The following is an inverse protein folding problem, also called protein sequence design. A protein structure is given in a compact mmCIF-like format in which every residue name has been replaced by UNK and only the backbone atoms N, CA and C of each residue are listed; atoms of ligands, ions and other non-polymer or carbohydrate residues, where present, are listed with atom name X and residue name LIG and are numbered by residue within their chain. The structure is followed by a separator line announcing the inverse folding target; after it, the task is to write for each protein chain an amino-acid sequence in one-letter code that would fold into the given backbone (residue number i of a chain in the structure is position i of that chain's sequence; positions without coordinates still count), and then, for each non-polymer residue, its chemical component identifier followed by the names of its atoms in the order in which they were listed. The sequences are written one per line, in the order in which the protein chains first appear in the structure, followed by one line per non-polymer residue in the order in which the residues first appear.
data_IF_834763906483
#
_entry.id   IF_834763906483
#
_cell.length_a   1.000
_cell.length_b   1.000
_cell.length_c   1.000
_cell.angle_alpha   90.00
_cell.angle_beta   90.00
_cell.angle_gamma   90.00
#
_symmetry.space_group_name_H-M   'P 1'
#
loop_
_entity.id
_entity.type
_entity.pdbx_description
1 polymer ?
#
# COMPACT_ATOMS: atom_id res chain seq x y z
N UNK A 1 -23.52 -8.21 -26.97
CA UNK A 1 -23.70 -7.66 -25.52
C UNK A 1 -22.97 -6.69 -24.93
N UNK A 2 -24.21 -5.89 -24.48
CA UNK A 2 -23.68 -4.41 -24.20
C UNK A 2 -23.45 -4.19 -23.19
N UNK A 3 -22.13 -4.04 -22.59
CA UNK A 3 -21.01 -4.10 -20.95
C UNK A 3 -21.84 -3.41 -20.23
N UNK A 4 -22.62 -4.02 -19.63
CA UNK A 4 -23.09 -3.59 -17.99
C UNK A 4 -22.47 -1.91 -17.43
N UNK A 5 -21.54 -1.73 -17.61
CA UNK A 5 -20.71 -0.53 -17.17
C UNK A 5 -21.28 0.95 -17.78
N UNK A 6 -22.68 1.01 -18.96
CA UNK A 6 -23.03 2.11 -19.28
C UNK A 6 -24.54 2.60 -18.11
N UNK A 7 -24.94 1.31 -17.36
CA UNK A 7 -25.85 1.50 -16.75
C UNK A 7 -25.54 2.38 -15.30
N UNK A 8 -24.28 2.34 -14.88
CA UNK A 8 -24.25 2.93 -13.28
C UNK A 8 -24.24 4.75 -13.36
N UNK A 9 -23.49 4.89 -14.71
CA UNK A 9 -23.24 6.75 -14.78
C UNK A 9 -24.28 7.12 -15.07
N UNK A 10 -25.27 6.46 -15.27
CA UNK A 10 -26.69 7.52 -15.30
C UNK A 10 -27.56 7.59 -14.22
N UNK A 11 -27.44 7.37 -13.19
CA UNK A 11 -28.31 6.95 -12.25
C UNK A 11 -27.62 8.45 -11.37
N UNK A 12 -26.49 8.64 -11.77
CA UNK A 12 -26.02 9.85 -11.03
C UNK A 12 -26.63 11.60 -11.25
N UNK A 13 -27.16 11.46 -12.13
CA UNK A 13 -27.27 13.15 -13.08
C UNK A 13 -28.12 13.72 -12.85
N UNK A 14 -29.53 13.16 -11.96
CA UNK A 14 -30.48 14.03 -12.07
C UNK A 14 -31.07 13.69 -11.02
N UNK A 15 -30.45 14.61 -9.25
CA UNK A 15 -30.34 14.83 -8.24
C UNK A 15 -29.58 15.84 -7.75
N UNK A 16 -29.54 17.14 -8.54
CA UNK A 16 -29.64 18.30 -7.91
C UNK A 16 -30.18 18.87 -6.49
N UNK A 17 -31.08 18.04 -6.15
CA UNK A 17 -32.00 18.46 -4.89
C UNK A 17 -31.18 18.64 -3.68
N UNK A 18 -31.40 20.04 -3.68
CA UNK A 18 -30.87 20.40 -2.02
C UNK A 18 -30.93 19.99 -1.09
N UNK A 19 -29.43 18.81 -1.24
CA UNK A 19 -28.90 18.72 0.44
C UNK A 19 -28.98 19.81 1.33
N UNK A 20 -29.99 20.65 2.00
CA UNK A 20 -30.00 21.62 3.38
C UNK A 20 -28.63 20.79 3.86
N UNK A 21 -27.86 22.47 4.17
CA UNK A 21 -26.61 22.31 4.75
C UNK A 21 -27.20 22.23 6.20
N UNK A 22 -26.63 21.16 6.61
CA UNK A 22 -26.84 20.96 8.13
C UNK A 22 -25.49 21.53 8.80
N UNK A 23 -25.72 22.66 9.37
CA UNK A 23 -24.05 22.83 10.27
C UNK A 23 -23.89 22.11 11.33
N UNK A 24 -24.75 21.15 11.57
CA UNK A 24 -24.35 19.99 12.83
C UNK A 24 -23.38 18.69 12.18
N UNK A 25 -21.75 19.20 12.78
CA UNK A 25 -20.90 18.05 12.82
C UNK A 25 -21.05 16.53 13.10
N UNK A 26 -20.95 16.06 11.94
CA UNK A 26 -22.05 14.35 12.06
C UNK A 26 -21.04 14.10 13.13
N UNK A 27 -21.82 13.16 13.82
CA UNK A 27 -21.41 12.89 15.57
C UNK A 27 -20.72 11.56 15.16
N UNK A 28 -19.77 11.26 16.31
CA UNK A 28 -18.58 10.43 16.01
C UNK A 28 -19.07 9.79 17.60
N UNK A 29 -18.69 8.09 16.98
CA UNK A 29 -18.26 7.31 18.57
C UNK A 29 -17.79 7.57 19.80
N UNK A 30 -17.13 8.15 19.79
CA UNK A 30 -16.51 9.37 20.90
C UNK A 30 -17.24 10.00 21.34
N UNK A 31 -18.44 10.94 21.20
CA UNK A 31 -18.91 11.85 21.23
C UNK A 31 -20.38 10.81 21.76
N UNK A 32 -20.92 9.56 20.97
CA UNK A 32 -21.81 9.05 21.54
C UNK A 32 -21.38 8.53 22.87
N UNK A 33 -20.53 8.19 22.87
CA UNK A 33 -19.78 7.73 24.22
C UNK A 33 -19.56 8.45 25.20
N UNK A 34 -19.77 10.29 25.27
CA UNK A 34 -20.19 11.06 26.32
C UNK A 34 -18.79 11.67 26.12
N UNK A 35 -17.91 11.63 25.42
CA UNK A 35 -15.82 12.06 24.89
C UNK A 35 -15.22 11.73 26.38
N UNK A 36 -15.15 10.04 26.94
CA UNK A 36 -14.85 9.79 28.20
C UNK A 36 -13.14 10.20 28.39
N UNK A 37 -12.91 10.50 29.31
CA UNK A 37 -11.65 11.23 29.72
C UNK A 37 -10.58 10.16 29.25
N UNK A 38 -9.13 10.48 28.54
CA UNK A 38 -7.93 9.41 28.49
C UNK A 38 -9.03 8.46 27.17
N UNK A 39 -9.70 8.06 27.68
CA UNK A 39 -10.36 7.16 25.80
C UNK A 39 -10.91 7.43 24.75
N UNK A 40 -9.80 7.13 23.49
CA UNK A 40 -10.35 7.56 22.24
C UNK A 40 -10.90 6.10 22.14
N UNK A 41 -12.42 6.54 21.00
CA UNK A 41 -12.52 5.40 20.09
C UNK A 41 -13.26 5.65 18.31
N UNK A 42 -13.05 4.71 17.55
CA UNK A 42 -13.19 4.73 16.67
C UNK A 42 -13.99 3.77 15.85
N UNK A 43 -14.65 3.72 14.81
CA UNK A 43 -14.93 2.76 14.12
C UNK A 43 -15.09 2.98 12.63
N UNK A 44 -14.81 2.16 11.57
CA UNK A 44 -14.86 2.22 10.08
C UNK A 44 -16.03 0.89 9.75
N UNK A 45 -16.48 1.23 8.54
CA UNK A 45 -16.74 -0.04 7.70
C UNK A 45 -16.70 0.33 6.37
N UNK A 46 -15.41 0.40 5.16
CA UNK A 46 -15.77 -0.21 4.02
C UNK A 46 -16.55 -1.42 3.32
N UNK A 47 -17.41 -0.68 2.05
CA UNK A 47 -17.71 -1.92 1.34
C UNK A 47 -17.53 -1.61 -0.14
N UNK A 48 -16.47 -2.09 -0.68
CA UNK A 48 -15.96 -2.08 -1.85
C UNK A 48 -16.44 -3.40 -2.76
N UNK A 49 -17.06 -2.74 -4.07
CA UNK A 49 -17.40 -3.36 -5.37
C UNK A 49 -16.15 -3.50 -6.53
N UNK A 50 -15.26 -4.78 -6.89
CA UNK A 50 -14.34 -4.56 -8.07
C UNK A 50 -14.33 -5.30 -8.91
N UNK A 51 -14.31 -5.11 -10.16
CA UNK A 51 -14.59 -5.36 -11.13
C UNK A 51 -13.25 -5.74 -12.14
N UNK A 52 -12.75 -6.87 -12.95
CA UNK A 52 -11.29 -7.20 -13.35
C UNK A 52 -12.22 -7.52 -14.61
N UNK A 53 -11.42 -7.57 -15.76
CA UNK A 53 -11.72 -8.19 -16.61
C UNK A 53 -10.57 -8.32 -17.99
N UNK A 54 -10.21 -9.19 -18.83
CA UNK A 54 -8.88 -9.34 -19.74
C UNK A 54 -7.75 -9.59 -19.16
N UNK A 55 -7.60 -10.03 -17.96
CA UNK A 55 -6.10 -10.05 -17.16
C UNK A 55 -5.11 -11.18 -17.47
N UNK A 56 -3.99 -10.66 -17.43
CA UNK A 56 -2.96 -11.33 -18.37
C UNK A 56 -2.18 -12.47 -17.34
N UNK A 57 -2.74 -12.45 -15.96
CA UNK A 57 -1.83 -13.41 -14.97
C UNK A 57 -2.35 -14.83 -15.10
N UNK A 58 -0.97 -15.47 -14.56
CA UNK A 58 -0.99 -16.53 -15.18
C UNK A 58 -1.94 -17.62 -14.02
N UNK A 59 -2.41 -18.78 -14.55
CA UNK A 59 -3.15 -19.25 -13.48
C UNK A 59 -4.73 -18.98 -12.59
N UNK A 60 -5.18 -17.67 -13.50
CA UNK A 60 -5.96 -17.09 -12.89
C UNK A 60 -6.91 -16.53 -13.70
N UNK A 61 -8.41 -16.68 -13.77
CA UNK A 61 -9.45 -16.33 -14.49
C UNK A 61 -9.23 -14.85 -15.34
N UNK A 62 -9.88 -15.12 -16.25
CA UNK A 62 -9.52 -13.57 -16.83
C UNK A 62 -10.49 -12.44 -16.43
N UNK A 63 -11.91 -12.94 -16.15
CA UNK A 63 -12.69 -12.11 -15.60
C UNK A 63 -13.17 -12.46 -14.07
N UNK A 64 -13.26 -11.12 -13.23
CA UNK A 64 -13.14 -11.61 -11.66
C UNK A 64 -14.10 -10.55 -11.15
N UNK A 65 -15.10 -10.84 -10.75
CA UNK A 65 -15.87 -9.73 -10.14
C UNK A 65 -16.13 -10.05 -8.18
N UNK A 66 -15.69 -9.01 -7.72
CA UNK A 66 -15.47 -9.06 -5.63
C UNK A 66 -16.28 -8.13 -5.20
N UNK A 67 -17.02 -8.85 -3.92
CA UNK A 67 -16.96 -7.37 -2.95
C UNK A 67 -16.50 -8.24 -2.26
N UNK A 68 -15.37 -6.51 -1.51
CA UNK A 68 -14.84 -7.00 -0.19
C UNK A 68 -15.79 -5.99 0.94
N UNK A 69 -15.83 -6.42 2.22
CA UNK A 69 -15.87 -5.76 3.66
C UNK A 69 -15.18 -5.48 4.26
N UNK A 70 -14.36 -4.24 4.52
CA UNK A 70 -13.49 -4.09 6.25
C UNK A 70 -14.24 -3.64 7.00
N UNK A 71 -14.31 -3.99 8.04
CA UNK A 71 -14.92 -3.44 9.32
C UNK A 71 -13.76 -3.61 10.53
N UNK A 72 -13.38 -2.17 10.72
CA UNK A 72 -12.29 -1.63 11.89
C UNK A 72 -12.71 -1.25 13.13
N UNK A 73 -12.67 -1.34 14.12
CA UNK A 73 -12.86 -0.63 15.72
C UNK A 73 -11.63 -0.72 16.84
N UNK A 74 -11.33 0.19 16.92
CA UNK A 74 -10.61 0.92 17.76
C UNK A 74 -10.20 1.34 18.65
N UNK A 75 -9.57 1.20 20.32
CA UNK A 75 -9.43 2.22 21.41
C UNK A 75 -8.20 2.68 21.56
N UNK A 76 -8.05 3.38 22.05
CA UNK A 76 -6.90 3.85 23.26
C UNK A 76 -7.55 4.21 24.55
N UNK A 77 -6.96 3.75 25.66
CA UNK A 77 -6.76 4.71 26.44
C UNK A 77 -5.63 5.28 27.00
N UNK A 78 -5.38 6.25 27.85
CA UNK A 78 -4.44 7.24 28.04
C UNK A 78 -4.25 7.52 29.15
N UNK A 79 -3.47 7.17 30.32
CA UNK A 79 -3.41 7.53 31.36
C UNK A 79 -2.73 9.37 31.97
N UNK A 80 -1.91 9.42 30.65
CA UNK A 80 -1.11 10.28 30.80
C UNK A 80 0.69 9.46 30.93
N UNK A 81 1.28 9.00 31.61
CA UNK A 81 2.21 7.70 30.99
C UNK A 81 2.23 6.65 30.43
N UNK A 82 1.40 6.08 30.89
CA UNK A 82 0.93 4.88 30.07
C UNK A 82 -0.63 4.92 29.23
N UNK A 83 -0.28 4.05 28.08
CA UNK A 83 -1.11 4.15 26.98
C UNK A 83 -1.87 2.76 26.88
N UNK A 84 -2.62 1.98 26.68
CA UNK A 84 -3.08 0.76 26.42
C UNK A 84 -3.75 1.12 24.85
N UNK A 85 -3.21 0.40 24.07
CA UNK A 85 -4.48 0.65 22.62
C UNK A 85 -5.09 -0.75 22.37
N UNK A 86 -5.55 -0.98 21.62
CA UNK A 86 -6.42 -2.24 20.53
C UNK A 86 -7.07 -1.96 19.60
N UNK A 87 -7.21 -2.73 18.71
CA UNK A 87 -8.09 -2.62 17.25
C UNK A 87 -8.08 -4.06 16.68
N UNK A 88 -9.77 -4.18 16.36
CA UNK A 88 -9.88 -4.99 15.78
C UNK A 88 -10.56 -5.05 14.65
N UNK A 89 -9.51 -5.84 13.24
CA UNK A 89 -10.46 -5.81 12.27
C UNK A 89 -11.37 -7.09 11.78
N UNK A 90 -11.75 -6.75 10.71
CA UNK A 90 -12.60 -8.07 9.89
C UNK A 90 -12.88 -7.68 8.56
N UNK A 91 -12.30 -8.75 8.07
CA UNK A 91 -11.67 -8.54 6.57
C UNK A 91 -12.25 -9.71 5.41
N UNK A 92 -13.41 -9.04 4.67
CA UNK A 92 -14.12 -10.36 4.14
C UNK A 92 -14.61 -10.33 2.57
N UNK A 93 -14.53 -11.01 1.78
CA UNK A 93 -14.71 -11.18 0.64
C UNK A 93 -15.53 -11.82 0.00
N UNK A 94 -16.65 -11.92 -0.81
CA UNK A 94 -17.59 -12.44 -1.30
C UNK A 94 -17.78 -12.56 -3.08
N UNK A 95 -18.26 -13.73 -3.34
CA UNK A 95 -18.48 -13.84 -4.99
C UNK A 95 -17.03 -14.14 -5.33
N UNK A 96 -16.22 -14.07 -4.45
CA UNK A 96 -14.26 -15.25 -5.95
C UNK A 96 -14.80 -16.29 -5.60
N UNK A 97 -14.29 -16.96 -6.54
CA UNK A 97 -14.17 -18.68 -7.02
C UNK A 97 -13.23 -18.90 -6.87
N UNK A 98 -12.51 -19.94 -7.39
CA UNK A 98 -10.80 -20.93 -7.56
C UNK A 98 -10.20 -20.36 -7.98
N UNK A 99 -10.46 -19.43 -9.39
CA UNK A 99 -10.17 -18.80 -10.36
C UNK A 99 -10.01 -17.50 -9.83
N UNK A 100 -10.41 -16.69 -9.10
CA UNK A 100 -10.31 -15.41 -9.02
C UNK A 100 -9.13 -15.11 -8.51
N UNK A 101 -8.79 -13.74 -8.65
CA UNK A 101 -7.76 -13.29 -8.24
C UNK A 101 -7.47 -13.02 -6.72
N UNK A 102 -8.33 -13.02 -6.01
CA UNK A 102 -8.64 -13.10 -4.54
C UNK A 102 -7.59 -13.97 -3.34
N UNK A 103 -7.39 -13.00 -2.36
CA UNK A 103 -5.57 -13.98 -1.48
C UNK A 103 -6.23 -13.10 0.00
N UNK A 104 -5.20 -13.44 0.20
CA UNK A 104 -4.70 -12.68 1.33
C UNK A 104 -4.60 -11.14 1.60
N UNK A 105 -4.90 -10.57 0.71
CA UNK A 105 -5.02 -8.78 0.43
C UNK A 105 -6.84 -8.84 0.54
N UNK A 106 -7.47 -9.70 0.60
CA UNK A 106 -8.82 -9.57 0.55
C UNK A 106 -9.53 -10.10 1.86
N UNK A 107 -8.76 -11.20 2.55
CA UNK A 107 -9.69 -11.98 3.66
C UNK A 107 -8.42 -11.98 4.54
N UNK A 108 -9.02 -11.45 5.53
CA UNK A 108 -8.38 -11.36 7.39
C UNK A 108 -9.55 -11.39 8.49
N UNK A 109 -10.04 -12.50 8.80
CA UNK A 109 -11.30 -11.99 9.25
C UNK A 109 -11.08 -12.23 10.72
N UNK A 110 -11.74 -11.34 11.49
CA UNK A 110 -11.36 -11.44 12.96
C UNK A 110 -10.03 -11.25 13.58
N UNK A 111 -9.37 -10.48 12.83
CA UNK A 111 -7.91 -10.34 13.36
C UNK A 111 -7.54 -8.74 14.44
N UNK A 112 -7.04 -9.52 15.73
CA UNK A 112 -6.26 -8.39 16.60
C UNK A 112 -5.50 -7.78 15.51
N UNK A 113 -5.73 -6.26 15.12
CA UNK A 113 -4.64 -5.68 14.23
C UNK A 113 -3.57 -4.90 15.08
N UNK A 114 -3.73 -4.39 16.06
CA UNK A 114 -3.46 -3.84 17.39
C UNK A 114 -3.47 -3.82 18.65
N UNK A 115 -2.56 -4.39 19.65
CA UNK A 115 -2.81 -4.56 20.73
C UNK A 115 -1.34 -4.27 21.58
N UNK A 116 -1.25 -3.17 22.09
CA UNK A 116 -0.25 -3.00 22.20
C UNK A 116 -0.45 -1.89 24.02
N UNK A 117 0.98 -1.87 24.77
CA UNK A 117 0.88 -0.96 25.46
C UNK A 117 2.49 0.16 25.22
N UNK A 118 1.60 1.70 25.67
CA UNK A 118 2.70 2.69 24.82
C UNK A 118 3.15 3.03 26.40
N UNK A 119 4.65 3.80 26.21
CA UNK A 119 4.50 4.45 27.43
C UNK A 119 5.23 5.61 26.91
N UNK A 120 5.04 6.74 27.76
CA UNK A 120 5.42 7.99 27.67
C UNK A 120 6.87 8.18 28.47
N UNK A 121 7.60 8.83 27.53
CA UNK A 121 9.37 8.77 28.34
C UNK A 121 9.41 10.21 28.38
N UNK A 122 8.75 10.92 28.07
CA UNK A 122 8.82 12.62 28.58
C UNK A 122 9.99 13.09 27.82
N UNK A 123 10.37 14.04 27.65
CA UNK A 123 12.05 14.63 27.24
C UNK A 123 13.32 13.94 27.02
N UNK A 124 13.38 13.19 26.34
CA UNK A 124 14.65 12.15 25.58
C UNK A 124 16.06 12.81 24.71
N UNK A 125 16.78 13.31 24.82
CA UNK A 125 18.02 13.83 24.28
C UNK A 125 17.66 15.80 23.99
N UNK A 126 16.56 16.50 25.34
CA UNK A 126 16.42 17.80 25.21
C UNK A 126 15.11 18.12 25.80
N UNK A 127 14.96 19.08 26.38
CA UNK A 127 13.54 19.73 26.98
C UNK A 127 12.77 19.84 26.67
N UNK A 128 12.79 20.06 25.22
CA UNK A 128 11.69 20.32 24.11
C UNK A 128 11.46 19.83 23.12
N UNK A 129 11.73 17.50 23.66
CA UNK A 129 11.34 16.68 23.05
C UNK A 129 10.76 15.49 23.83
N UNK A 130 10.23 14.84 22.90
CA UNK A 130 9.13 14.17 23.16
C UNK A 130 9.76 12.46 23.17
N UNK A 131 9.23 11.75 23.52
CA UNK A 131 9.51 10.40 22.81
C UNK A 131 8.52 8.91 23.78
N UNK A 132 8.15 8.32 22.95
CA UNK A 132 7.24 6.83 23.48
C UNK A 132 8.02 5.93 23.14
N UNK A 133 7.88 4.73 24.18
CA UNK A 133 8.55 3.55 23.53
C UNK A 133 6.79 2.75 23.56
N UNK A 134 6.49 1.98 22.81
CA UNK A 134 5.48 0.63 22.71
C UNK A 134 5.55 -0.39 22.74
N UNK A 135 4.86 -1.48 22.89
CA UNK A 135 5.46 -2.58 22.79
C UNK A 135 3.85 -3.47 22.67
N UNK A 136 3.94 -4.79 21.67
CA UNK A 136 3.02 -5.33 21.92
C UNK A 136 3.04 -5.22 19.74
N UNK A 137 1.51 -5.52 19.90
CA UNK A 137 1.18 -5.59 17.79
C UNK A 137 0.81 -4.19 17.81
N UNK A 138 1.05 -3.49 16.42
CA UNK A 138 1.01 -1.98 16.27
C UNK A 138 1.32 -2.23 14.89
N UNK A 139 0.62 -0.85 14.02
CA UNK A 139 0.75 -0.70 13.03
C UNK A 139 2.51 0.37 12.41
N UNK A 140 2.81 0.22 11.32
CA UNK A 140 4.03 1.03 11.14
C UNK A 140 3.60 1.67 9.67
N UNK A 141 3.57 3.09 9.75
CA UNK A 141 3.83 4.10 8.42
C UNK A 141 5.13 4.48 8.15
N UNK A 142 5.83 4.72 7.60
CA UNK A 142 6.93 5.39 7.94
C UNK A 142 7.57 6.41 6.41
N UNK A 143 7.94 7.29 6.27
CA UNK A 143 7.79 8.35 5.48
C UNK A 143 7.39 8.01 4.18
N UNK A 144 7.58 7.56 3.00
CA UNK A 144 6.53 7.58 2.04
C UNK A 144 5.52 6.37 1.95
N UNK A 145 5.55 5.50 2.94
CA UNK A 145 4.91 4.47 3.07
C UNK A 145 5.35 3.48 1.92
N UNK A 146 6.47 3.62 0.89
CA UNK A 146 6.83 2.86 -0.40
C UNK A 146 7.81 1.59 0.33
N UNK A 147 8.10 1.08 1.10
CA UNK A 147 8.64 0.24 1.76
C UNK A 147 7.89 -0.05 2.98
N UNK A 148 7.33 0.59 4.06
CA UNK A 148 7.00 0.32 5.23
C UNK A 148 4.82 0.99 5.15
N UNK A 149 4.33 0.40 5.05
CA UNK A 149 3.05 0.40 5.63
C UNK A 149 1.92 -0.25 5.97
N UNK A 150 1.02 0.70 6.81
CA UNK A 150 -0.13 -0.14 7.40
C UNK A 150 -0.96 -0.72 6.30
N UNK A 151 -1.09 -0.08 4.83
CA UNK A 151 -1.94 -0.61 3.44
C UNK A 151 -3.29 -0.49 3.29
N UNK A 152 -3.40 0.81 3.23
CA UNK A 152 -4.84 1.10 3.59
C UNK A 152 -5.91 1.18 2.46
N UNK A 153 -5.52 0.07 1.38
CA UNK A 153 -6.59 0.47 -0.15
C UNK A 153 -6.61 -1.05 -0.13
N UNK A 154 -5.82 -2.22 0.41
CA UNK A 154 -6.15 -3.56 0.18
C UNK A 154 -6.84 -3.77 1.58
N UNK A 155 -8.14 -4.90 1.12
CA UNK A 155 -9.40 -4.97 2.22
C UNK A 155 -8.25 -5.42 3.41
N UNK A 156 -7.39 -6.01 3.58
CA UNK A 156 -6.86 -6.78 4.74
C UNK A 156 -5.12 -5.62 5.44
N UNK A 157 -4.69 -5.09 6.60
CA UNK A 157 -4.13 -4.15 6.81
C UNK A 157 -2.34 -4.82 7.37
N UNK A 158 -1.60 -4.81 7.25
CA UNK A 158 -0.09 -5.28 7.66
C UNK A 158 -0.04 -4.69 9.04
N UNK A 159 0.10 -5.25 9.57
CA UNK A 159 0.69 -4.85 11.44
C UNK A 159 2.81 -5.78 12.06
N UNK A 160 2.71 -5.15 12.78
CA UNK A 160 4.17 -6.07 13.34
C UNK A 160 4.10 -6.26 15.22
N UNK A 161 4.38 -7.15 15.05
CA UNK A 161 4.18 -7.31 16.69
C UNK A 161 5.71 -7.28 17.31
N UNK A 162 6.16 -6.28 18.45
CA UNK A 162 6.98 -6.49 18.60
C UNK A 162 7.06 -4.73 19.98
N UNK A 163 8.67 -4.12 19.54
CA UNK A 163 9.00 -2.76 20.29
C UNK A 163 9.31 -1.73 19.11
N UNK A 164 9.08 -0.41 19.42
CA UNK A 164 8.87 0.87 19.27
C UNK A 164 9.14 1.46 19.69
N UNK A 165 10.46 2.43 19.39
CA UNK A 165 10.60 3.79 19.87
C UNK A 165 10.49 4.82 19.21
N UNK A 166 9.40 5.90 19.44
CA UNK A 166 8.95 7.49 18.51
C UNK A 166 9.40 8.16 19.45
N UNK A 167 10.69 9.23 18.73
CA UNK A 167 11.01 10.38 19.16
C UNK A 167 10.58 11.66 17.96
N UNK A 168 10.33 12.96 18.78
CA UNK A 168 10.37 13.95 18.37
C UNK A 168 11.31 15.13 18.70
N UNK A 169 11.83 15.73 17.82
CA UNK A 169 12.75 16.83 18.16
C UNK A 169 12.21 17.91 18.53
N UNK A 170 12.75 18.79 19.09
CA UNK A 170 11.99 20.53 18.80
C UNK A 170 11.96 21.43 17.91
N UNK A 171 12.82 20.67 16.40
CA UNK A 171 12.52 21.24 14.92
C UNK A 171 11.84 20.67 14.00
N UNK A 172 10.51 19.55 14.99
CA UNK A 172 9.80 19.05 14.50
C UNK A 172 10.62 17.61 13.52
N UNK A 173 11.94 17.21 14.53
CA UNK A 173 12.56 15.93 13.57
C UNK A 173 11.83 14.55 14.50
N UNK A 174 11.83 13.86 13.31
CA UNK A 174 11.03 12.38 14.06
C UNK A 174 12.30 11.50 13.50
N UNK A 175 12.56 10.53 14.71
CA UNK A 175 13.04 9.00 14.81
C UNK A 175 12.11 8.41 15.07
N UNK A 176 12.20 6.93 14.53
CA UNK A 176 11.56 5.85 14.89
C UNK A 176 12.79 4.69 14.97
N UNK A 177 12.36 4.06 16.07
CA UNK A 177 13.48 2.47 15.80
C UNK A 177 12.52 1.59 16.27
N UNK A 178 12.74 0.38 15.44
CA UNK A 178 11.73 -0.28 15.74
C UNK A 178 12.16 -1.94 15.51
N UNK A 179 12.12 -3.42 16.69
CA UNK A 179 12.27 -4.73 16.23
C UNK A 179 11.23 -5.54 16.23
N UNK A 180 10.74 -6.08 15.04
CA UNK A 180 9.26 -6.64 15.32
C UNK A 180 9.25 -7.36 14.47
N UNK A 181 7.91 -8.50 14.24
CA UNK A 181 7.79 -9.87 14.08
C UNK A 181 6.54 -9.22 13.11
N UNK A 182 6.92 -9.20 11.36
CA UNK A 182 5.72 -8.68 11.13
C UNK A 182 4.88 -10.17 11.01
N UNK A 183 2.96 -9.79 10.97
CA UNK A 183 1.69 -10.46 11.07
C UNK A 183 2.60 -11.21 9.20
N UNK A 184 2.10 -12.80 9.46
CA UNK A 184 1.91 -13.57 7.81
C UNK A 184 0.30 -13.48 8.02
N UNK A 185 -0.38 -13.27 6.98
CA UNK A 185 -1.83 -12.88 6.88
C UNK A 185 -2.33 -14.50 6.79
N UNK A 186 -3.37 -15.42 7.37
CA UNK A 186 -3.82 -16.89 7.16
C UNK A 186 -5.50 -16.08 7.19
N UNK A 187 -6.00 -17.01 6.66
CA UNK A 187 -5.67 -18.28 6.07
C UNK A 187 -5.15 -17.83 4.26
N UNK A 188 -4.39 -18.55 4.14
CA UNK A 188 -3.44 -18.70 2.92
C UNK A 188 -3.30 -19.77 1.90
N UNK A 189 -4.76 -20.34 1.82
CA UNK A 189 -4.99 -21.68 1.30
C UNK A 189 -6.39 -20.83 0.61
N UNK A 190 -6.32 -21.21 -0.49
CA UNK A 190 -7.61 -20.79 -1.16
C UNK A 190 -8.68 -20.76 -0.87
N UNK A 191 -9.47 -22.50 -0.44
CA UNK A 191 -10.46 -22.87 -0.05
C UNK A 191 -10.68 -22.36 0.72
N UNK A 192 -9.96 -21.76 2.59
CA UNK A 192 -10.52 -20.95 3.53
C UNK A 192 -10.61 -19.85 3.54
N UNK A 193 -9.53 -19.33 2.42
CA UNK A 193 -9.91 -17.84 1.75
C UNK A 193 -11.51 -17.59 1.33
N UNK A 194 -11.61 -18.39 0.47
CA UNK A 194 -13.16 -18.29 -0.60
C UNK A 194 -14.00 -18.68 0.59
N UNK A 195 -14.21 -19.21 2.35
CA UNK A 195 -15.17 -19.50 3.39
C UNK A 195 -15.20 -17.98 3.88
N UNK A 196 -14.23 -17.14 4.05
CA UNK A 196 -13.87 -16.27 4.90
C UNK A 196 -13.19 -17.13 6.35
N UNK A 197 -13.02 -17.90 6.43
CA UNK A 197 -12.56 -18.92 7.17
C UNK A 197 -11.73 -17.74 8.55
N UNK A 198 -11.93 -17.55 9.76
CA UNK A 198 -11.23 -17.10 10.98
C UNK A 198 -10.12 -17.65 10.88
N UNK A 199 -8.77 -17.68 11.01
CA UNK A 199 -7.50 -18.12 11.11
C UNK A 199 -6.53 -16.70 11.90
N UNK A 200 -6.86 -17.15 12.50
CA UNK A 200 -5.15 -15.90 13.29
C UNK A 200 -3.55 -15.62 12.21
N UNK A 201 -3.63 -14.61 11.98
CA UNK A 201 -1.99 -14.34 11.51
C UNK A 201 -1.06 -15.00 12.26
N UNK A 202 0.21 -15.81 11.40
CA UNK A 202 1.13 -16.32 11.81
C UNK A 202 2.10 -14.91 12.47
N UNK A 203 3.06 -15.04 13.36
CA UNK A 203 4.10 -14.06 13.85
C UNK A 203 4.68 -14.98 14.73
N UNK A 204 6.27 -14.40 14.64
CA UNK A 204 7.64 -15.56 15.25
C UNK A 204 8.54 -14.81 15.01
N UNK A 205 9.59 -15.57 15.55
CA UNK A 205 11.04 -15.27 15.17
C UNK A 205 11.54 -15.98 13.52
N UNK A 206 10.82 -16.26 12.85
CA UNK A 206 11.17 -17.05 11.56
C UNK A 206 10.73 -15.59 10.58
N UNK A 207 9.81 -14.84 10.95
CA UNK A 207 10.52 -13.51 10.30
C UNK A 207 10.48 -12.04 10.82
N UNK A 208 11.38 -11.87 10.87
CA UNK A 208 12.01 -10.26 11.87
C UNK A 208 12.25 -9.08 10.99
N UNK A 209 12.01 -7.99 11.91
CA UNK A 209 11.79 -7.09 10.93
C UNK A 209 12.19 -5.99 11.53
N UNK A 210 13.48 -5.35 11.62
CA UNK A 210 14.01 -4.03 12.56
C UNK A 210 14.62 -3.20 11.76
N UNK A 211 15.18 -1.89 12.39
CA UNK A 211 15.35 -0.93 11.56
C UNK A 211 14.95 0.35 12.43
N UNK A 212 15.45 1.58 11.49
CA UNK A 212 15.28 2.83 11.90
C UNK A 212 15.07 3.78 10.61
N UNK A 213 13.94 4.98 11.18
CA UNK A 213 13.74 5.87 10.36
C UNK A 213 13.88 7.09 10.81
N UNK A 214 14.10 8.06 10.36
CA UNK A 214 14.69 9.29 10.64
C UNK A 214 14.15 10.40 9.54
N UNK A 215 13.10 11.62 10.13
CA UNK A 215 13.29 12.90 8.79
C UNK A 215 13.39 13.84 9.90
N UNK A 216 14.04 14.69 8.93
CA UNK A 216 14.30 15.79 9.01
C UNK A 216 14.21 16.89 8.27
N UNK A 217 12.64 18.06 8.75
CA UNK A 217 12.08 18.82 8.09
C UNK A 217 12.71 19.50 7.73
N UNK A 218 12.53 20.63 6.46
CA UNK A 218 13.86 22.18 6.08
C UNK A 218 14.71 22.21 6.54
N UNK A 219 15.52 21.39 5.87
CA UNK A 219 17.02 21.11 5.59
C UNK A 219 17.68 22.34 4.75
N UNK A 220 16.24 22.90 3.96
CA UNK A 220 17.08 23.68 2.70
C UNK A 220 15.44 24.43 2.25
N UNK A 221 15.20 25.38 3.07
CA UNK A 221 14.10 25.96 2.76
C UNK A 221 12.73 25.26 3.29
N UNK A 222 12.12 25.07 2.10
CA UNK A 222 11.02 24.07 2.43
C UNK A 222 11.03 22.93 1.66
N UNK A 223 12.80 22.10 1.18
CA UNK A 223 12.33 20.55 1.41
C UNK A 223 13.14 19.88 2.57
N UNK A 224 12.19 18.77 2.61
CA UNK A 224 12.50 17.88 3.90
C UNK A 224 13.62 16.64 3.28
N UNK A 225 13.84 16.03 4.67
CA UNK A 225 14.71 14.60 3.94
C UNK A 225 14.39 13.39 5.52
N UNK A 226 14.37 12.33 4.33
CA UNK A 226 13.99 11.35 5.63
C UNK A 226 15.05 10.61 5.05
N UNK A 227 16.25 9.68 5.77
CA UNK A 227 16.52 8.87 5.80
C UNK A 227 16.62 7.36 6.61
N UNK A 228 16.82 6.65 5.86
CA UNK A 228 15.90 5.03 6.69
C UNK A 228 17.16 3.49 6.38
N UNK A 229 17.10 2.75 7.42
CA UNK A 229 17.60 1.48 7.46
C UNK A 229 16.63 0.40 8.23
N UNK A 230 16.62 -0.74 7.18
CA UNK A 230 15.56 -1.62 7.33
C UNK A 230 16.38 -2.73 6.83
N UNK A 231 15.94 -3.49 8.07
CA UNK A 231 16.59 -5.39 7.82
C UNK A 231 15.12 -6.30 7.75
N UNK A 232 15.35 -7.30 7.27
CA UNK A 232 14.86 -8.42 6.97
C UNK A 232 15.24 -9.75 7.29
N UNK A 233 15.14 -10.33 7.95
CA UNK A 233 15.43 -11.89 8.20
C UNK A 233 14.08 -12.61 8.16
N UNK A 234 14.36 -13.74 7.03
CA UNK A 234 13.04 -14.77 7.12
C UNK A 234 13.90 -16.18 7.26
N UNK A 235 13.03 -17.15 7.68
CA UNK A 235 13.37 -18.74 7.84
C UNK A 235 11.83 -19.03 7.46
N UNK A 236 12.14 -20.79 6.99
CA UNK A 236 11.38 -21.30 7.01
C UNK A 236 10.21 -21.33 8.50
N UNK A 237 9.30 -21.91 8.51
CA UNK A 237 8.06 -22.27 9.03
C UNK A 237 7.43 -23.31 9.08
N UNK A 238 7.03 -24.29 10.07
CA UNK A 238 6.18 -25.55 10.03
C UNK A 238 4.91 -25.54 8.40
N UNK A 239 5.30 -26.15 7.69
CA UNK A 239 4.76 -25.95 6.20
C UNK A 239 4.33 -24.76 5.06
N UNK A 240 5.66 -23.86 5.22
CA UNK A 240 5.87 -22.92 4.79
C UNK A 240 7.52 -22.51 4.36
N UNK A 241 8.09 -23.15 3.19
CA UNK A 241 9.33 -23.46 2.39
C UNK A 241 9.22 -21.53 2.51
N UNK A 242 10.31 -20.88 2.71
CA UNK A 242 10.85 -19.64 2.40
C UNK A 242 12.07 -19.67 1.21
N UNK A 243 12.71 -18.61 1.16
CA UNK A 243 13.96 -18.19 0.49
C UNK A 243 15.10 -17.88 1.69
N UNK A 244 14.86 -17.97 2.96
CA UNK A 244 15.93 -17.51 4.23
C UNK A 244 16.57 -16.06 3.61
N UNK A 245 15.86 -14.90 3.26
CA UNK A 245 15.72 -13.88 2.96
C UNK A 245 16.35 -13.09 4.39
N UNK A 246 17.66 -12.68 4.15
CA UNK A 246 18.98 -11.57 5.11
C UNK A 246 18.96 -10.68 4.03
N UNK A 247 18.30 -9.81 3.94
CA UNK A 247 18.22 -8.24 3.55
C UNK A 247 18.21 -6.83 4.19
N UNK A 248 19.34 -5.95 3.33
CA UNK A 248 19.31 -4.66 4.34
C UNK A 248 18.98 -3.92 3.11
N UNK A 249 18.31 -2.97 3.83
CA UNK A 249 17.81 -1.85 2.82
C UNK A 249 18.58 -0.40 3.37
N UNK A 250 19.42 0.07 3.16
CA UNK A 250 19.64 1.62 3.44
C UNK A 250 18.35 2.41 2.62
N UNK A 251 18.08 3.61 2.75
CA UNK A 251 17.74 4.98 1.76
C UNK A 251 17.44 5.64 1.86
N UNK A 252 16.97 6.75 1.48
CA UNK A 252 16.95 8.28 1.99
C UNK A 252 16.16 9.40 0.50
N UNK A 253 15.36 9.98 1.23
CA UNK A 253 14.41 10.95 0.58
C UNK A 253 14.76 12.15 0.77
N UNK A 254 14.75 13.14 -0.80
CA UNK A 254 14.61 14.68 -0.71
C UNK A 254 13.51 14.67 -1.31
N UNK A 255 12.50 15.60 -0.50
CA UNK A 255 11.06 16.14 -0.75
C UNK A 255 10.33 17.70 -0.73
N UNK A 256 10.09 17.90 -1.14
CA UNK A 256 9.20 19.45 -1.33
C UNK A 256 7.74 19.29 -1.75
N UNK A 257 6.84 19.54 0.08
CA UNK A 257 5.08 19.14 -0.43
C UNK A 257 4.65 19.97 -1.51
N UNK A 258 3.70 19.19 -2.20
CA UNK A 258 3.07 20.77 -3.08
C UNK A 258 2.50 21.59 -2.38
N UNK A 259 2.75 23.07 -3.05
CA UNK A 259 2.15 24.35 -2.58
C UNK A 259 1.40 24.66 -3.77
N UNK A 260 0.36 25.54 -3.84
CA UNK A 260 -0.04 26.87 -4.85
C UNK A 260 1.20 27.81 -5.77
N UNK A 261 1.35 27.76 -6.26
CA UNK A 261 2.44 28.64 -7.78
C UNK A 261 3.68 27.99 -7.15
N UNK A 262 3.90 27.00 -6.31
CA UNK A 262 5.30 26.68 -6.32
C UNK A 262 5.44 24.99 -7.08
N UNK A 263 6.75 25.19 -7.45
CA UNK A 263 7.55 23.18 -7.45
C UNK A 263 7.67 22.98 -6.45
N UNK A 264 7.01 21.79 -6.79
CA UNK A 264 7.14 20.29 -5.58
C UNK A 264 7.79 19.28 -6.24
N UNK A 265 8.81 18.30 -5.68
CA UNK A 265 9.41 17.09 -5.47
C UNK A 265 9.64 16.20 -5.23
N UNK A 266 9.78 15.16 -5.85
CA UNK A 266 10.02 13.74 -4.62
C UNK A 266 11.81 13.13 -4.62
N UNK A 267 12.58 12.54 -4.73
CA UNK A 267 13.67 11.66 -5.07
C UNK A 267 14.14 10.72 -3.76
N UNK A 268 13.32 9.85 -4.49
CA UNK A 268 13.82 8.45 -3.09
C UNK A 268 14.26 7.11 -3.73
N UNK A 269 15.52 7.03 -2.85
CA UNK A 269 16.32 5.99 -3.60
C UNK A 269 16.78 4.74 -2.40
N UNK A 270 16.59 3.48 -2.92
CA UNK A 270 17.07 2.46 -2.16
C UNK A 270 17.70 1.49 -2.44
N UNK A 271 18.65 1.22 -1.68
CA UNK A 271 19.79 -0.65 -2.47
C UNK A 271 19.29 -1.32 -1.23
N UNK A 272 19.18 -2.46 -1.95
CA UNK A 272 19.31 -3.73 -0.76
C UNK A 272 20.59 -4.55 -1.55
N UNK A 273 20.83 -5.05 0.06
CA UNK A 273 22.19 -6.31 -0.19
C UNK A 273 21.96 -6.74 0.92
N UNK A 274 22.71 -8.48 0.99
CA UNK A 274 22.83 -9.42 1.98
C UNK A 274 22.82 -10.91 1.09
N UNK A 275 21.74 -11.65 1.39
CA UNK A 275 21.96 -13.34 0.96
C UNK A 275 20.31 -13.64 0.79
N UNK A 276 19.88 -14.78 -0.02
CA UNK A 276 18.62 -14.94 -0.56
C UNK A 276 19.33 -16.57 -0.50
N UNK A 277 18.57 -17.55 -0.62
CA UNK A 277 18.49 -18.72 -1.24
C UNK A 277 17.69 -18.77 -2.77
N UNK A 278 18.60 -19.73 -3.40
CA UNK A 278 18.42 -19.60 -5.07
C UNK A 278 16.55 -20.02 -5.17
N UNK A 279 16.27 -21.15 -4.09
CA UNK A 279 14.84 -21.55 -4.21
C UNK A 279 14.17 -22.43 -2.99
N UNK A 280 12.90 -22.29 -2.64
CA UNK A 280 12.38 -22.51 -1.42
C UNK A 280 12.88 -24.64 -0.65
N UNK A 281 13.50 -24.62 -1.31
CA UNK A 281 14.00 -25.94 -1.07
C UNK A 281 14.95 -25.75 -0.30
N UNK A 282 14.81 -27.41 0.86
CA UNK A 282 15.74 -27.32 2.29
C UNK A 282 17.50 -27.31 1.40
N UNK A 283 18.17 -26.89 1.98
CA UNK A 283 19.51 -26.63 1.89
C UNK A 283 19.85 -26.00 -0.13
N UNK A 284 19.23 -25.16 -0.58
CA UNK A 284 19.08 -24.73 -1.50
C UNK A 284 20.67 -23.54 -1.48
N UNK A 285 21.76 -23.31 -2.31
CA UNK A 285 22.34 -22.24 -2.47
C UNK A 285 22.27 -21.26 -1.82
N UNK A 286 22.89 -20.33 -1.24
CA UNK A 286 22.88 -18.93 -0.53
C UNK A 286 23.38 -18.09 -1.68
N UNK A 287 22.89 -16.79 -2.15
CA UNK A 287 22.62 -16.17 -3.65
C UNK A 287 23.43 -14.12 -3.09
N UNK A 288 24.27 -13.75 -3.09
CA UNK A 288 24.33 -12.67 -2.71
C UNK A 288 23.09 -11.79 -2.97
N UNK A 289 22.65 -10.81 -2.55
CA UNK A 289 21.75 -9.72 -2.98
C UNK A 289 22.21 -8.30 -3.48
N UNK A 290 21.97 -7.46 -4.56
CA UNK A 290 22.10 -6.71 -5.09
C UNK A 290 21.32 -5.59 -5.72
N UNK A 291 20.07 -5.35 -5.55
CA UNK A 291 18.86 -4.65 -6.09
C UNK A 291 18.69 -3.12 -5.30
N UNK A 292 18.23 -2.38 -6.29
CA UNK A 292 17.90 -0.97 -5.77
C UNK A 292 16.11 -0.62 -6.58
N UNK A 293 16.07 0.24 -5.90
CA UNK A 293 14.89 1.27 -6.59
C UNK A 293 14.66 2.98 -6.65
N UNK A 294 14.27 2.94 -7.56
CA UNK A 294 14.27 4.80 -7.37
C UNK A 294 12.76 5.16 -7.94
N UNK A 295 12.79 6.25 -7.01
CA UNK A 295 11.10 7.15 -7.41
C UNK A 295 11.69 8.48 -7.65
N UNK A 296 11.68 9.05 -8.54
CA UNK A 296 11.54 10.41 -8.86
C UNK A 296 10.31 11.07 -9.51
N UNK A 297 9.76 12.42 -9.05
CA UNK A 297 8.74 13.36 -9.23
C UNK A 297 9.09 14.74 -9.18
N UNK A 298 8.27 15.10 -10.43
CA UNK A 298 8.68 16.83 -9.82
C UNK A 298 7.16 17.31 -10.77
N UNK A 299 6.64 18.27 -9.74
CA UNK A 299 5.27 18.97 -9.92
C UNK A 299 5.43 20.21 -9.56
N UNK A 300 4.08 20.54 -10.01
CA UNK A 300 3.70 21.91 -9.90
C UNK A 300 2.24 22.39 -9.71
N UNK A 301 1.61 22.93 -8.69
CA UNK A 301 0.69 22.99 -8.02
C UNK A 301 -0.07 24.42 -8.79
N UNK A 302 -0.99 24.47 -9.74
CA UNK A 302 -1.71 25.58 -9.93
C UNK A 302 -2.40 26.57 -9.17
N UNK A 303 -2.62 27.90 -9.35
CA UNK A 303 -4.16 28.33 -8.67
C UNK A 303 -4.94 28.18 -9.35
N UNK A 304 -6.24 28.66 -8.40
CA UNK A 304 -7.54 28.88 -8.90
C UNK A 304 -8.58 27.54 -8.50
N UNK A 305 -9.79 27.77 -8.80
CA UNK A 305 -10.80 26.91 -8.19
C UNK A 305 -10.93 25.54 -7.66
N UNK A 306 -9.86 24.66 -8.60
CA UNK A 306 -9.69 23.03 -8.91
C UNK A 306 -8.35 23.04 -8.42
N UNK A 307 -7.51 23.96 -8.37
CA UNK A 307 -6.06 23.55 -7.71
C UNK A 307 -5.04 22.48 -8.49
N UNK A 308 -5.30 22.46 -9.60
CA UNK A 308 -4.51 21.31 -10.53
C UNK A 308 -3.22 21.25 -10.25
N UNK A 309 -2.50 20.15 -10.20
CA UNK A 309 -1.18 19.65 -10.08
C UNK A 309 -1.05 18.51 -10.87
N UNK A 310 -0.14 19.55 -11.72
CA UNK A 310 0.64 18.78 -12.67
C UNK A 310 1.84 17.77 -12.56
N UNK A 311 2.03 16.74 -12.55
CA UNK A 311 3.35 15.87 -12.13
C UNK A 311 4.04 15.32 -13.48
N UNK A 312 5.15 15.17 -13.68
CA UNK A 312 6.18 14.13 -14.51
C UNK A 312 6.54 13.06 -13.11
N UNK A 313 6.68 11.50 -13.66
CA UNK A 313 6.92 11.06 -12.13
C UNK A 313 7.97 9.79 -13.16
N UNK A 314 8.98 9.24 -12.32
CA UNK A 314 9.58 7.94 -13.01
C UNK A 314 9.81 6.98 -11.52
N UNK A 315 9.29 5.37 -12.16
CA UNK A 315 9.79 4.64 -11.28
C UNK A 315 10.16 3.83 -11.96
N UNK A 316 11.41 3.55 -11.27
CA UNK A 316 12.52 2.30 -11.55
C UNK A 316 12.54 1.60 -10.03
N UNK A 317 12.27 0.06 -10.25
CA UNK A 317 12.78 -1.56 -9.46
C UNK A 317 13.48 -2.21 -10.31
N UNK A 318 14.71 -2.63 -10.16
CA UNK A 318 15.37 -3.56 -10.87
C UNK A 318 14.67 -4.77 -10.55
N UNK A 319 15.02 -5.56 -11.91
CA UNK A 319 14.69 -7.02 -11.71
C UNK A 319 15.87 -8.19 -12.43
N UNK A 320 15.49 -9.25 -11.74
CA UNK A 320 16.70 -10.28 -11.19
C UNK A 320 16.92 -10.62 -13.08
N UNK A 321 18.90 -10.82 -13.21
CA UNK A 321 19.28 -11.42 -14.49
C UNK A 321 20.36 -12.20 -14.02
N UNK A 322 20.56 -12.76 -15.06
CA UNK A 322 21.19 -14.17 -14.62
C UNK A 322 22.84 -13.81 -14.61
N UNK A 323 23.18 -14.64 -13.84
CA UNK A 323 24.23 -14.76 -13.13
C UNK A 323 24.49 -15.32 -11.58
N UNK A 324 25.96 -14.35 -11.11
CA UNK A 324 25.53 -14.80 -9.02
C UNK A 324 25.24 -13.96 -8.39
N UNK A 325 24.41 -12.85 -8.77
CA UNK A 325 23.46 -12.14 -7.55
C UNK A 325 22.13 -11.96 -8.27
N UNK A 326 21.21 -12.13 -7.11
CA UNK A 326 19.98 -11.65 -6.97
C UNK A 326 19.63 -10.16 -7.22
N UNK A 327 19.09 -9.70 -8.55
CA UNK A 327 18.68 -8.49 -8.34
C UNK A 327 17.72 -7.80 -8.38
N UNK A 328 16.60 -8.85 -8.29
CA UNK A 328 15.43 -8.29 -8.17
C UNK A 328 15.20 -8.04 -7.11
N UNK A 329 14.50 -6.28 -6.84
CA UNK A 329 14.39 -5.44 -5.88
C UNK A 329 13.27 -6.09 -4.96
N UNK A 330 12.80 -6.12 -3.67
CA UNK A 330 12.03 -6.40 -2.92
C UNK A 330 11.52 -5.63 -2.28
N UNK A 331 9.76 -5.77 -2.14
CA UNK A 331 8.82 -3.80 -1.83
C UNK A 331 8.51 -3.87 -0.21
N UNK A 332 9.35 -5.17 0.22
CA UNK A 332 9.44 -5.41 2.03
C UNK A 332 7.59 -4.90 1.88
N UNK A 333 7.45 -4.05 3.00
CA UNK A 333 6.22 -3.84 3.71
C UNK A 333 5.07 -2.60 3.04
N UNK A 334 5.65 -1.85 1.81
CA UNK A 334 5.28 -0.35 1.51
C UNK A 334 3.99 -0.98 1.15
N UNK A 335 3.24 -0.01 0.51
CA UNK A 335 2.31 0.11 0.07
C UNK A 335 2.47 0.32 -1.54
N UNK A 336 1.36 -0.29 -2.73
CA UNK A 336 1.34 -0.42 -4.14
C UNK A 336 0.62 1.28 -4.74
N UNK A 337 -0.54 1.49 -3.55
CA UNK A 337 -1.40 2.37 -4.15
C UNK A 337 -0.97 3.99 -4.52
N UNK A 338 0.18 4.55 -3.52
CA UNK A 338 0.44 5.78 -4.10
C UNK A 338 1.02 6.03 -5.49
N UNK A 339 1.64 5.01 -5.85
CA UNK A 339 2.80 5.00 -6.93
C UNK A 339 2.49 4.33 -8.31
N UNK A 340 1.51 2.60 -7.97
CA UNK A 340 1.40 1.92 -9.05
C UNK A 340 0.38 1.22 -8.96
N UNK A 341 -0.89 2.27 -9.24
CA UNK A 341 -2.16 2.10 -9.46
C UNK A 341 -3.10 1.23 -8.16
N UNK A 342 -4.67 1.41 -8.78
CA UNK A 342 -5.50 0.33 -7.97
C UNK A 342 -4.82 -0.84 -7.26
N UNK A 343 -4.90 -1.26 -6.13
CA UNK A 343 -4.45 -2.24 -5.30
C UNK A 343 -5.62 -3.47 -5.76
N UNK A 344 -5.96 -4.10 -4.65
CA UNK A 344 -6.94 -5.06 -4.26
C UNK A 344 -6.80 -6.43 -5.39
N UNK A 345 -7.86 -6.44 -6.40
CA UNK A 345 -7.69 -7.63 -7.21
C UNK A 345 -7.02 -7.49 -8.92
N UNK A 346 -6.56 -6.24 -8.75
CA UNK A 346 -6.26 -5.55 -9.80
C UNK A 346 -4.45 -6.11 -10.07
N UNK A 347 -3.75 -5.43 -9.01
CA UNK A 347 -2.45 -5.61 -8.54
C UNK A 347 -1.57 -5.79 -9.25
N UNK A 348 -1.48 -5.23 -10.98
CA UNK A 348 -0.48 -5.73 -12.05
C UNK A 348 0.75 -5.45 -11.77
N UNK A 349 0.87 -4.16 -11.56
CA UNK A 349 2.02 -3.11 -10.88
C UNK A 349 2.69 -3.23 -9.46
N UNK A 350 4.00 -3.40 -9.39
CA UNK A 350 4.58 -3.47 -8.15
C UNK A 350 6.25 -2.78 -8.52
N UNK A 351 7.00 -2.69 -7.03
CA UNK A 351 7.95 -2.64 -7.03
C UNK A 351 9.04 -3.38 -7.21
N UNK A 352 9.12 -4.13 -8.30
CA UNK A 352 9.79 -5.36 -8.91
C UNK A 352 10.07 -5.35 -10.35
N UNK A 353 11.51 -5.67 -10.51
CA UNK A 353 11.66 -5.20 -11.91
C UNK A 353 10.31 -4.47 -13.24
N UNK A 354 10.64 -3.30 -12.76
CA UNK A 354 10.06 -2.61 -13.53
C UNK A 354 10.93 -1.11 -14.13
N UNK A 355 10.65 -0.43 -14.58
CA UNK A 355 11.30 0.92 -15.35
C UNK A 355 9.79 1.44 -15.86
N UNK A 356 9.45 2.62 -15.63
CA UNK A 356 7.96 3.39 -15.57
C UNK A 356 7.82 4.71 -15.43
N UNK A 357 7.90 5.52 -16.56
CA UNK A 357 7.80 6.99 -16.68
C UNK A 357 6.40 7.20 -16.96
N UNK A 358 6.01 8.30 -16.25
CA UNK A 358 4.17 8.68 -16.51
C UNK A 358 4.23 10.10 -15.81
N UNK A 359 2.90 10.90 -16.34
CA UNK A 359 2.38 12.31 -15.94
C UNK A 359 0.50 11.66 -15.06
N UNK A 360 0.70 12.81 -14.20
CA UNK A 360 -0.31 12.99 -13.36
C UNK A 360 -0.85 14.41 -13.29
N UNK A 361 -2.15 14.26 -12.95
CA UNK A 361 -3.16 15.46 -12.77
C UNK A 361 -3.77 15.14 -11.93
N UNK A 362 -3.89 15.68 -10.87
CA UNK A 362 -5.08 15.95 -9.35
C UNK A 362 -5.71 17.43 -9.52
N UNK A 363 -6.68 17.18 -9.04
CA UNK A 363 -7.60 18.27 -8.72
C UNK A 363 -7.99 18.37 -7.31
N UNK A 364 -8.74 19.29 -7.24
CA UNK A 364 -9.55 19.54 -5.85
C UNK A 364 -10.22 20.42 -5.89
N UNK A 365 -11.74 19.95 -6.64
CA UNK A 365 -12.62 21.09 -6.85
C UNK A 365 -13.22 21.91 -5.53
N UNK A 366 -13.22 21.29 -4.77
CA UNK A 366 -13.51 21.68 -3.25
C UNK A 366 -13.43 20.94 -2.28
N UNK A 367 -13.44 21.51 -0.67
CA UNK A 367 -12.99 20.47 0.26
C UNK A 367 -13.78 18.98 0.06
N UNK A 368 -14.55 19.27 -0.38
CA UNK A 368 -15.20 17.49 -0.39
C UNK A 368 -14.85 16.69 -1.42
N UNK A 369 -14.53 17.06 -2.48
CA UNK A 369 -13.68 16.59 -4.03
C UNK A 369 -12.72 16.60 -4.12
N UNK A 370 -12.17 15.16 -4.67
CA UNK A 370 -11.18 15.32 -5.06
C UNK A 370 -11.08 14.08 -5.93
N UNK A 371 -9.46 14.55 -7.34
CA UNK A 371 -9.76 13.17 -7.96
C UNK A 371 -8.24 13.21 -8.61
N UNK A 372 -7.56 12.76 -9.36
CA UNK A 372 -6.54 12.48 -10.01
C UNK A 372 -7.32 11.62 -11.69
N UNK A 373 -6.31 11.69 -12.64
CA UNK A 373 -5.71 11.09 -13.85
C UNK A 373 -4.15 10.65 -14.36
N UNK A 374 -3.93 9.52 -14.52
CA UNK A 374 -2.75 9.12 -14.62
C UNK A 374 -2.57 8.38 -15.55
N UNK A 375 -1.36 8.44 -16.48
CA UNK A 375 -0.70 7.87 -17.66
C UNK A 375 0.61 7.26 -16.90
N UNK A 376 0.65 6.11 -17.21
CA UNK A 376 2.70 5.33 -17.30
C UNK A 376 2.61 4.58 -18.07
N UNK A 377 3.75 4.46 -19.10
CA UNK A 377 4.39 3.62 -19.94
C UNK A 377 5.42 2.61 -18.93
N UNK A 378 5.21 0.89 -18.99
CA UNK A 378 6.03 0.37 -18.58
C UNK A 378 7.03 -0.80 -18.78
N UNK A 379 8.04 -0.80 -18.70
CA UNK A 379 9.18 -1.89 -18.82
C UNK A 379 9.45 -2.56 -18.13
N UNK A 380 10.26 -4.02 -18.51
CA UNK A 380 10.84 -4.60 -17.60
C UNK A 380 12.40 -4.01 -17.38
N UNK A 381 12.89 -4.33 -16.03
CA UNK A 381 13.88 -3.93 -15.76
C UNK A 381 15.04 -5.31 -16.80
N UNK A 382 14.55 -5.99 -16.49
CA UNK A 382 15.15 -7.51 -16.44
C UNK A 382 13.82 -8.48 -17.69
N UNK A 383 14.47 -8.28 -18.82
CA UNK A 383 13.68 -9.62 -20.19
C UNK A 383 13.01 -10.47 -19.57
N UNK A 384 14.60 -11.34 -18.78
CA UNK A 384 14.23 -12.70 -18.57
C UNK A 384 13.45 -13.12 -16.86
N UNK A 385 13.34 -12.01 -16.37
CA UNK A 385 12.49 -12.33 -15.05
C UNK A 385 11.01 -11.90 -14.65
N UNK A 386 10.03 -12.22 -13.91
CA UNK A 386 8.67 -11.76 -14.02
C UNK A 386 8.42 -10.36 -14.01
N UNK A 387 7.03 -10.10 -14.92
CA UNK A 387 7.05 -8.64 -14.73
C UNK A 387 6.42 -8.60 -13.12
N UNK A 388 6.74 -7.34 -12.73
CA UNK A 388 6.76 -6.94 -11.24
C UNK A 388 6.12 -8.21 -10.34
N UNK A 389 4.85 -7.88 -9.89
CA UNK A 389 4.36 -9.46 -8.71
C UNK A 389 3.62 -10.52 -9.78
N UNK A 390 3.38 -10.09 -11.09
CA UNK A 390 2.20 -10.71 -11.96
C UNK A 390 2.68 -12.53 -11.71
N UNK A 391 3.86 -12.97 -11.82
CA UNK A 391 3.61 -14.29 -12.39
C UNK A 391 4.42 -14.19 -13.93
N UNK A 392 3.98 -13.64 -14.97
CA UNK A 392 4.03 -13.25 -16.12
C UNK A 392 5.81 -13.39 -16.30
N UNK A 393 6.10 -14.54 -16.95
CA UNK A 393 7.69 -14.61 -17.16
C UNK A 393 8.55 -15.18 -18.33
N UNK A 394 9.15 -14.46 -18.91
CA UNK A 394 10.13 -14.94 -20.34
C UNK A 394 11.35 -15.27 -19.88
N UNK A 395 11.69 -16.64 -19.75
CA UNK A 395 12.76 -16.62 -19.17
C UNK A 395 13.61 -16.55 -20.38
N UNK A 396 13.59 -17.00 -21.49
CA UNK A 396 14.30 -16.36 -22.16
C UNK A 396 14.59 -15.45 -23.08
N UNK A 397 13.94 -14.31 -22.09
CA UNK A 397 13.77 -12.83 -23.00
C UNK A 397 13.49 -12.67 -24.16
N UNK A 398 13.11 -13.11 -25.07
CA UNK A 398 12.95 -13.02 -26.53
C UNK A 398 11.71 -12.16 -26.26
N UNK A 399 10.88 -11.89 -26.03
CA UNK A 399 9.30 -11.09 -25.20
C UNK A 399 9.81 -10.54 -25.20
N UNK A 400 10.51 -9.81 -25.31
CA UNK A 400 11.24 -8.26 -24.98
C UNK A 400 10.72 -7.84 -23.71
N UNK A 401 10.80 -6.27 -23.41
CA UNK A 401 10.77 -5.71 -22.12
C UNK A 401 9.26 -4.49 -21.83
N UNK A 402 8.83 -3.97 -23.06
CA UNK A 402 8.45 -3.54 -23.15
C UNK A 402 6.89 -3.99 -22.71
N UNK A 403 5.86 -3.70 -21.68
CA UNK A 403 4.62 -4.44 -20.84
C UNK A 403 3.45 -3.38 -21.47
N UNK A 404 3.88 -2.49 -21.75
CA UNK A 404 2.77 -1.83 -21.91
C UNK A 404 2.45 -0.26 -21.14
N UNK A 405 1.04 0.32 -21.64
CA UNK A 405 0.48 1.49 -21.09
C UNK A 405 -0.56 1.20 -20.36
N UNK A 406 -0.26 2.12 -19.08
CA UNK A 406 -1.77 2.44 -18.37
C UNK A 406 -2.14 3.62 -17.95
N UNK A 407 -3.50 3.87 -17.73
CA UNK A 407 -4.09 4.77 -17.60
C UNK A 407 -5.30 4.39 -15.97
N UNK A 408 -4.70 5.15 -15.30
CA UNK A 408 -5.84 5.24 -14.45
C UNK A 408 -6.53 6.54 -14.37
N UNK A 409 -7.68 6.65 -13.19
CA UNK A 409 -8.62 7.79 -12.60
C UNK A 409 -8.82 7.45 -11.19
N UNK A 410 -9.31 8.21 -10.65
CA UNK A 410 -9.57 8.37 -9.27
C UNK A 410 -10.67 9.78 -8.93
N UNK A 411 -11.67 9.25 -8.51
CA UNK A 411 -12.82 10.50 -7.98
C UNK A 411 -12.97 10.15 -6.62
N UNK A 412 -13.02 10.69 -5.40
CA UNK A 412 -13.28 10.84 -4.36
C UNK A 412 -14.55 11.84 -3.68
N UNK A 413 -15.65 11.80 -2.88
CA UNK A 413 -16.43 12.51 -2.61
C UNK A 413 -17.01 12.46 -0.76
N UNK A 414 -16.80 13.38 -0.75
CA UNK A 414 -17.36 12.97 1.40
C UNK A 414 -18.86 13.40 1.17
N UNK A 415 -19.85 12.52 1.12
CA UNK A 415 -21.19 12.96 0.84
C UNK A 415 -21.77 13.20 2.40
N UNK A 416 -20.75 12.81 3.62
CA UNK A 416 -20.89 13.49 4.68
C UNK A 416 -19.73 13.79 5.10
N UNK A 417 -19.40 14.65 5.31
CA UNK A 417 -18.13 15.37 5.50
C UNK A 417 -17.35 14.89 6.87
N UNK A 418 -16.10 13.98 6.65
CA UNK A 418 -15.57 13.57 7.90
C UNK A 418 -16.08 12.01 8.45
N UNK A 419 -17.10 11.72 7.70
CA UNK A 419 -18.33 10.22 8.29
C UNK A 419 -18.68 9.68 7.45
N UNK A 420 -18.92 9.72 5.91
CA UNK A 420 -19.38 9.26 5.02
C UNK A 420 -18.48 9.51 3.34
N UNK A 421 -17.63 8.59 3.02
CA UNK A 421 -16.67 8.65 2.09
C UNK A 421 -16.86 7.75 0.77
N UNK A 422 -17.71 8.34 -0.16
CA UNK A 422 -17.38 7.52 -1.20
C UNK A 422 -16.21 8.15 -2.28
N UNK A 423 -15.82 6.54 -3.10
CA UNK A 423 -14.50 6.39 -3.60
C UNK A 423 -15.10 5.51 -5.12
N UNK A 424 -14.40 6.01 -6.51
CA UNK A 424 -14.57 5.19 -7.71
C UNK A 424 -13.69 5.22 -8.20
N UNK A 425 -12.79 4.98 -8.96
CA UNK A 425 -11.79 4.46 -9.95
C UNK A 425 -11.75 3.53 -10.84
N UNK A 426 -10.30 3.29 -11.51
CA UNK A 426 -10.21 2.16 -12.19
C UNK A 426 -8.92 2.56 -13.10
N UNK A 427 -8.08 1.14 -13.85
CA UNK A 427 -7.33 1.03 -14.43
C UNK A 427 -7.63 0.79 -15.50
N UNK A 428 -6.96 1.01 -16.90
CA UNK A 428 -6.83 -0.10 -18.18
C UNK A 428 -5.42 -0.23 -18.36
N UNK A 429 -4.84 -1.16 -18.65
CA UNK A 429 -3.31 -1.58 -19.18
C UNK A 429 -3.51 -2.05 -20.26
N UNK A 430 -2.89 -1.38 -21.26
CA UNK A 430 -2.99 -1.62 -22.63
C UNK A 430 -1.46 -2.46 -22.86
N UNK A 431 -1.68 -3.89 -23.38
CA UNK A 431 -0.96 -4.85 -23.70
C UNK A 431 0.52 -4.18 -24.91
N UNK A 432 1.83 -3.87 -23.83
CA UNK A 432 2.56 -3.96 -24.48
C UNK A 432 3.32 -5.58 -25.51
N UNK A 433 4.40 -5.33 -25.85
CA UNK A 433 4.84 -6.84 -26.78
C UNK A 433 4.96 -7.85 -25.52
N UNK A 434 5.75 -7.55 -24.66
CA UNK A 434 6.18 -8.71 -23.95
C UNK A 434 4.77 -9.38 -23.05
N UNK A 435 3.63 -8.45 -22.98
CA UNK A 435 2.29 -9.34 -22.30
C UNK A 435 1.55 -10.32 -23.77
N UNK A 436 1.70 -9.90 -24.64
CA UNK A 436 1.50 -10.13 -25.99
C UNK A 436 2.12 -11.59 -26.37
N UNK A 437 3.67 -11.52 -25.93
CA UNK A 437 4.30 -12.64 -26.14
C UNK A 437 5.08 -14.06 -25.47
N UNK A 438 4.78 -13.02 -24.25
CA UNK A 438 5.63 -14.27 -22.84
C UNK A 438 4.85 -15.17 -22.80
N UNK A 439 5.48 -16.42 -22.34
CA UNK A 439 4.79 -17.72 -22.86
C UNK A 439 3.66 -18.45 -21.81
N UNK A 440 3.90 -17.87 -20.62
CA UNK A 440 2.37 -17.95 -19.55
C UNK A 440 1.56 -16.69 -19.40
N UNK A 441 1.56 -15.80 -20.56
CA UNK A 441 0.77 -15.10 -19.75
C UNK A 441 -0.64 -15.19 -20.49
N UNK A 442 -2.09 -14.73 -19.52
CA UNK A 442 -3.02 -15.46 -19.60
C UNK A 442 -4.33 -14.90 -20.90
N UNK A 443 -3.68 -15.08 -21.97
CA UNK A 443 -4.05 -14.46 -22.86
C UNK A 443 -4.20 -13.10 -23.06
N UNK A 444 -4.86 -12.81 -24.79
CA UNK A 444 -4.47 -11.65 -25.46
C UNK A 444 -5.61 -10.60 -25.11
N UNK A 445 -5.55 -9.12 -24.73
CA UNK A 445 -6.42 -8.30 -24.34
C UNK A 445 -5.85 -7.25 -23.20
N UNK A 446 -6.83 -5.98 -23.32
CA UNK A 446 -6.78 -5.20 -22.53
C UNK A 446 -7.19 -4.99 -21.04
N UNK A 447 -6.21 -5.01 -20.10
CA UNK A 447 -6.80 -5.84 -19.14
C UNK A 447 -7.65 -4.06 -18.14
N UNK A 448 -8.74 -4.35 -17.70
CA UNK A 448 -9.52 -3.32 -17.21
C UNK A 448 -9.88 -3.83 -16.15
N UNK A 449 -10.20 -2.51 -15.23
CA UNK A 449 -9.95 -3.04 -13.44
C UNK A 449 -11.09 -1.40 -13.31
N UNK A 450 -12.09 -1.46 -12.78
CA UNK A 450 -12.95 -0.72 -11.78
C UNK A 450 -13.08 -1.09 -10.27
N UNK A 451 -13.48 -0.01 -9.56
CA UNK A 451 -14.07 -0.30 -8.17
C UNK A 451 -15.09 1.07 -8.07
N UNK A 452 -15.85 0.74 -6.88
CA UNK A 452 -16.63 1.78 -6.24
C UNK A 452 -16.49 1.44 -4.89
N UNK A 453 -16.02 2.18 -3.87
CA UNK A 453 -15.99 1.94 -2.34
C UNK A 453 -16.52 2.88 -1.36
N UNK A 454 -17.31 3.11 -0.30
CA UNK A 454 -18.22 3.26 0.34
C UNK A 454 -17.44 3.02 1.39
N UNK A 455 -17.12 4.55 2.53
CA UNK A 455 -16.58 4.10 3.58
C UNK A 455 -17.42 4.86 4.78
N UNK A 456 -17.61 4.16 5.91
CA UNK A 456 -18.48 5.25 7.27
C UNK A 456 -17.29 5.22 8.11
N UNK A 457 -16.80 5.92 8.56
CA UNK A 457 -16.01 6.65 9.81
C UNK A 457 -16.78 7.22 11.14
N UNK A 458 -16.98 6.72 12.27
CA UNK A 458 -17.57 7.19 13.33
C UNK A 458 -16.96 7.03 14.53
#
# INVERSE_FOLDING_TARGET
MIPRFVIVASLLATSSAAWAQSTDEPWTLQEALGNPEGLKVSASIRARYEALHDQFRPGLDKNDDLVTIRTDIAAEYDTGPIRIGGELGDSRAYFGDPGSSIGTGEVNALEPIQAYLGADLGPVFGKATTATLDAGRFVLDLGSERLVARNNFPNTTTAFTGAKFDWHGAGKERLVLFYTYPQQRLPDDKPSILRNKVKWDHEGGDLVFWGGFFNKPKIAGATNLDLYFYALDEKDWTGHPTRDRHIFTPGARLFRDPATGKIDFQLEYAYQFGHISTSTAAGAPRQNVSAQTLHAELGYQFGGGWQPRLAAFYDFASGDRPGRRYSRFDGLFGTRRADWGPGGIYGPLGRSNISSPGIRVDVKPSKRWDGFVAYRANWLDSASDSFASTGVRDVSGKSGKFAGHQVEARARCWLIPRMLRFETGGAVLFDGRFLKKAPNANGFGNTTYGYVDLTLTI
#
